data_IF_662937193848
#
_entry.id   IF_662937193848
#
_cell.length_a   1.000
_cell.length_b   1.000
_cell.length_c   1.000
_cell.angle_alpha   90.00
_cell.angle_beta   90.00
_cell.angle_gamma   90.00
#
_symmetry.space_group_name_H-M   'P 1'
#
loop_
_entity.id
_entity.type
_entity.pdbx_description
1 polymer ?
#
# COMPACT_ATOMS: atom_id res chain seq x y z
N UNK A 1 -22.50 35.18 -59.42
CA UNK A 1 -23.14 35.06 -58.23
C UNK A 1 -22.78 33.96 -57.23
N UNK A 2 -21.96 34.38 -56.23
CA UNK A 2 -22.54 33.23 -54.72
C UNK A 2 -21.70 32.12 -54.98
N UNK A 3 -20.73 31.48 -54.80
CA UNK A 3 -19.93 31.40 -53.52
C UNK A 3 -20.31 30.18 -52.73
N UNK A 4 -18.84 29.23 -53.00
CA UNK A 4 -18.86 27.66 -52.30
C UNK A 4 -18.89 28.07 -51.09
N UNK A 5 -19.92 26.48 -50.57
CA UNK A 5 -19.89 26.64 -48.89
C UNK A 5 -19.03 25.55 -48.53
N UNK A 6 -18.14 26.36 -47.44
CA UNK A 6 -16.44 25.88 -47.02
C UNK A 6 -17.19 24.98 -45.39
N UNK A 7 -18.00 23.98 -45.25
CA UNK A 7 -18.33 23.70 -43.80
C UNK A 7 -16.85 22.66 -43.55
N UNK A 8 -16.47 24.28 -41.95
CA UNK A 8 -15.16 24.21 -41.35
C UNK A 8 -15.83 23.34 -39.93
N UNK A 9 -14.88 22.34 -40.22
CA UNK A 9 -15.03 21.13 -38.69
C UNK A 9 -14.25 22.05 -38.04
N UNK A 10 -14.77 22.51 -36.89
CA UNK A 10 -13.71 22.83 -35.37
C UNK A 10 -13.50 21.82 -34.69
N UNK A 11 -12.44 21.30 -34.48
CA UNK A 11 -11.74 20.15 -33.56
C UNK A 11 -11.21 20.62 -32.26
N UNK A 12 -12.07 20.79 -31.84
CA UNK A 12 -11.98 21.26 -30.09
C UNK A 12 -10.81 20.78 -29.91
N UNK A 13 -9.47 20.86 -29.66
CA UNK A 13 -8.30 20.07 -28.69
C UNK A 13 -8.85 20.81 -27.25
N UNK A 14 -9.39 19.75 -26.68
CA UNK A 14 -9.40 19.16 -25.17
C UNK A 14 -8.37 18.84 -24.73
N UNK A 15 -7.74 20.19 -24.71
CA UNK A 15 -6.04 20.36 -23.43
C UNK A 15 -6.73 19.31 -22.28
N UNK A 16 -6.73 18.54 -22.46
CA UNK A 16 -6.74 17.91 -20.69
C UNK A 16 -5.09 18.61 -19.92
N UNK A 17 -5.29 19.39 -19.51
CA UNK A 17 -4.43 19.88 -18.37
C UNK A 17 -3.93 18.33 -17.67
N UNK A 18 -2.80 17.61 -17.97
CA UNK A 18 -1.94 16.83 -16.93
C UNK A 18 -2.11 17.17 -16.25
N UNK A 19 -3.12 17.38 -14.79
CA UNK A 19 -2.24 17.78 -13.49
C UNK A 19 -1.65 16.93 -12.56
N UNK A 20 -0.45 17.83 -12.74
CA UNK A 20 0.70 17.10 -11.71
C UNK A 20 0.07 16.11 -10.57
N UNK A 21 -0.02 15.04 -10.56
CA UNK A 21 -0.42 14.82 -9.26
C UNK A 21 -0.06 15.51 -7.97
N UNK A 22 -0.02 16.43 -7.08
CA UNK A 22 0.40 16.64 -5.70
C UNK A 22 0.65 15.17 -4.97
N UNK A 23 1.73 14.76 -4.59
CA UNK A 23 1.70 13.90 -3.87
C UNK A 23 0.60 14.09 -2.69
N UNK A 24 -0.13 13.91 -2.28
CA UNK A 24 -1.03 14.64 -1.35
C UNK A 24 -0.85 13.12 -0.04
N UNK A 25 0.03 13.78 0.31
CA UNK A 25 -0.03 12.90 1.85
C UNK A 25 -1.23 12.72 2.77
N UNK A 26 -1.24 11.74 2.97
CA UNK A 26 -2.43 11.12 3.75
C UNK A 26 -2.90 10.24 5.10
N UNK A 27 -3.74 10.59 5.96
CA UNK A 27 -3.71 9.37 7.42
C UNK A 27 -5.19 8.55 6.55
N UNK A 28 -5.74 8.90 5.62
CA UNK A 28 -7.00 8.39 5.03
C UNK A 28 -7.07 8.05 4.13
N UNK A 29 -6.28 7.12 3.70
CA UNK A 29 -6.05 6.86 1.87
C UNK A 29 -7.10 6.37 1.28
N UNK A 30 -7.84 6.37 0.15
CA UNK A 30 -9.16 5.11 -0.05
C UNK A 30 -8.81 4.24 -0.66
N UNK A 31 -9.63 3.20 -0.61
CA UNK A 31 -9.35 1.75 -1.47
C UNK A 31 -8.37 1.86 -3.04
N UNK A 32 -9.05 2.53 -3.53
CA UNK A 32 -8.44 2.37 -4.77
C UNK A 32 -6.94 3.19 -4.47
N UNK A 33 -6.57 3.82 -3.76
CA UNK A 33 -5.23 4.08 -3.38
C UNK A 33 -4.13 3.70 -3.15
N UNK A 34 -4.81 2.57 -2.14
CA UNK A 34 -3.80 1.38 -1.62
C UNK A 34 -3.50 0.28 -2.29
N UNK A 35 -4.55 -0.12 -3.75
CA UNK A 35 -4.51 -0.89 -4.58
C UNK A 35 -3.09 -0.90 -5.05
N UNK A 36 -2.23 -2.34 -4.81
CA UNK A 36 -1.13 -2.70 -5.50
C UNK A 36 -0.64 -3.37 -5.31
N UNK A 37 1.48 -3.96 -5.07
CA UNK A 37 1.79 -4.90 -4.69
C UNK A 37 3.04 -3.72 -4.29
N UNK A 38 3.19 -3.81 -2.46
CA UNK A 38 4.39 -3.52 -1.82
C UNK A 38 5.22 -4.16 -1.21
N UNK A 39 6.43 -3.82 -0.67
CA UNK A 39 7.81 -4.47 -0.05
C UNK A 39 7.59 -3.68 1.31
N UNK A 40 7.52 -4.55 2.39
CA UNK A 40 8.12 -4.31 3.61
C UNK A 40 9.70 -3.70 3.68
N UNK A 41 9.51 -2.90 4.31
CA UNK A 41 11.29 -1.10 4.29
C UNK A 41 11.69 -1.34 5.09
N UNK A 42 10.77 -1.07 6.26
CA UNK A 42 10.85 -0.92 7.58
C UNK A 42 10.10 -1.20 8.83
N UNK A 43 10.31 -1.63 9.75
CA UNK A 43 9.83 -1.72 11.47
C UNK A 43 10.32 -1.08 12.35
N UNK A 44 9.56 -0.41 13.64
CA UNK A 44 10.23 -0.16 14.07
C UNK A 44 8.79 -0.91 15.57
N UNK A 45 9.75 -1.33 16.77
CA UNK A 45 8.56 -1.74 17.98
C UNK A 45 9.18 -1.01 18.69
N UNK A 46 8.53 -0.29 19.60
CA UNK A 46 8.90 0.52 20.58
C UNK A 46 9.70 2.19 20.33
N UNK A 47 9.93 2.10 18.86
CA UNK A 47 10.95 3.09 18.53
C UNK A 47 12.30 2.59 17.98
N UNK A 48 12.15 1.33 18.67
CA UNK A 48 13.63 0.37 17.94
C UNK A 48 13.34 -0.45 16.59
N UNK A 49 14.51 -0.44 15.86
CA UNK A 49 14.48 -1.00 14.31
C UNK A 49 14.13 -2.19 14.74
N UNK A 50 13.28 -2.91 14.38
CA UNK A 50 13.23 -4.55 14.13
C UNK A 50 12.98 -5.16 13.17
N UNK A 51 13.06 -4.59 12.07
CA UNK A 51 13.45 -5.19 10.63
C UNK A 51 14.82 -4.92 10.01
N UNK A 52 15.18 -6.60 10.72
CA UNK A 52 16.72 -6.77 10.71
C UNK A 52 17.11 -8.06 10.39
N UNK A 53 17.87 -8.57 10.27
CA UNK A 53 18.24 -10.45 9.76
C UNK A 53 18.35 -10.83 11.14
N UNK A 54 18.24 -10.40 12.12
CA UNK A 54 18.34 -11.35 13.89
C UNK A 54 16.69 -11.51 13.57
N UNK A 55 15.98 -10.83 13.03
CA UNK A 55 14.62 -11.30 13.87
C UNK A 55 14.02 -11.96 12.40
N UNK A 56 14.11 -11.47 11.15
CA UNK A 56 13.97 -12.41 10.28
C UNK A 56 14.25 -12.80 9.73
N UNK A 57 14.18 -14.02 8.70
CA UNK A 57 14.93 -14.75 7.64
C UNK A 57 15.40 -13.96 6.66
N UNK A 58 15.96 -13.31 5.79
CA UNK A 58 16.21 -12.97 4.46
C UNK A 58 15.55 -13.37 2.99
N UNK A 59 14.24 -14.58 3.23
CA UNK A 59 13.51 -15.39 2.45
C UNK A 59 11.95 -13.95 2.84
N UNK A 60 12.01 -13.21 4.25
CA UNK A 60 10.87 -12.55 4.74
C UNK A 60 10.91 -11.55 4.52
N UNK A 61 12.40 -11.04 4.28
CA UNK A 61 12.53 -9.44 4.09
C UNK A 61 12.55 -9.23 2.62
N UNK A 62 12.52 -10.53 1.54
CA UNK A 62 11.71 -10.15 0.20
C UNK A 62 10.29 -10.44 -0.14
N UNK A 63 9.48 -10.52 0.99
CA UNK A 63 8.00 -11.06 0.72
C UNK A 63 7.42 -9.65 0.13
N UNK A 64 6.23 -9.55 -0.89
CA UNK A 64 5.62 -9.11 -0.96
C UNK A 64 3.99 -9.29 -0.40
N UNK A 65 3.37 -8.19 -0.53
CA UNK A 65 2.28 -7.30 -0.03
C UNK A 65 1.04 -6.92 -1.09
N UNK A 66 0.27 -7.77 -1.37
CA UNK A 66 -0.66 -7.36 -2.37
C UNK A 66 -1.95 -6.91 -1.98
N UNK A 67 -2.34 -5.83 -2.18
CA UNK A 67 -3.91 -5.08 -1.80
C UNK A 67 -4.62 -5.45 -3.01
N UNK A 68 -5.50 -6.07 -3.16
CA UNK A 68 -6.45 -6.31 -4.42
C UNK A 68 -7.88 -5.43 -4.60
N UNK A 69 -8.10 -5.17 -5.66
CA UNK A 69 -9.35 -4.19 -5.50
C UNK A 69 -10.75 -4.77 -5.70
N UNK A 70 -10.57 -6.24 -5.51
CA UNK A 70 -12.07 -7.08 -5.26
C UNK A 70 -11.67 -7.08 -3.38
N UNK A 71 -10.83 -6.90 -2.87
CA UNK A 71 -10.52 -7.31 -1.44
C UNK A 71 -9.79 -8.43 -0.68
N UNK A 72 -9.17 -8.97 -1.88
CA UNK A 72 -8.23 -9.75 -1.32
C UNK A 72 -7.05 -9.45 -1.48
N UNK A 73 -6.31 -9.66 -0.01
CA UNK A 73 -5.28 -9.49 0.11
C UNK A 73 -3.87 -10.90 -0.50
N UNK A 74 -3.01 -11.13 -0.77
CA UNK A 74 -1.81 -11.55 -0.57
C UNK A 74 -0.32 -11.11 -0.68
N UNK A 75 0.04 -12.29 0.36
CA UNK A 75 0.97 -12.39 0.74
C UNK A 75 1.97 -13.36 0.20
N UNK A 76 3.06 -12.54 -0.69
CA UNK A 76 4.21 -14.14 -1.68
C UNK A 76 4.99 -13.53 -0.99
N UNK A 77 5.47 -15.39 -0.62
CA UNK A 77 7.74 -15.37 -1.10
C UNK A 77 7.75 -15.12 -2.17
N UNK A 78 8.48 -14.19 -2.17
CA UNK A 78 9.09 -13.65 -3.24
C UNK A 78 10.69 -13.30 -3.11
N UNK A 79 11.44 -14.19 -4.37
CA UNK A 79 12.92 -14.11 -4.19
C UNK A 79 13.35 -15.03 -3.52
N UNK A 80 13.89 -15.68 -2.34
CA UNK A 80 14.34 -16.44 -1.94
C UNK A 80 13.25 -17.31 -0.81
N UNK A 81 13.13 -18.69 -1.61
CA UNK A 81 12.19 -19.40 -0.88
C UNK A 81 12.70 -20.01 0.92
N UNK A 82 11.43 -19.35 1.59
CA UNK A 82 11.92 -19.90 3.27
C UNK A 82 11.89 -21.28 3.08
N UNK A 83 12.80 -21.47 4.47
CA UNK A 83 13.13 -23.20 4.66
C UNK A 83 11.77 -23.62 5.20
N UNK A 84 11.51 -25.17 5.07
CA UNK A 84 10.04 -25.65 5.52
C UNK A 84 9.19 -25.54 3.94
N UNK A 85 9.54 -24.60 3.25
CA UNK A 85 8.21 -24.83 1.75
C UNK A 85 7.56 -23.24 2.21
N UNK A 86 8.08 -21.95 2.03
CA UNK A 86 7.57 -20.66 1.17
C UNK A 86 6.02 -20.91 1.33
N UNK A 87 5.20 -20.52 1.97
CA UNK A 87 3.98 -20.13 1.83
C UNK A 87 3.26 -18.62 1.15
N UNK A 88 2.56 -18.68 0.31
CA UNK A 88 1.70 -17.24 0.00
C UNK A 88 0.36 -17.55 0.73
N UNK A 89 0.30 -16.41 1.52
CA UNK A 89 -0.88 -16.28 2.60
C UNK A 89 -1.90 -15.44 1.75
N UNK A 90 -3.27 -16.15 2.17
CA UNK A 90 -3.97 -15.27 1.53
C UNK A 90 -5.40 -14.78 2.31
N UNK A 91 -5.86 -13.80 2.16
CA UNK A 91 -6.96 -13.48 3.11
C UNK A 91 -7.48 -12.08 2.58
N UNK A 92 -8.41 -11.36 3.26
CA UNK A 92 -9.20 -10.50 3.28
C UNK A 92 -8.76 -8.83 3.70
N UNK A 93 -8.46 -7.91 3.21
CA UNK A 93 -8.59 -6.69 3.56
C UNK A 93 -9.90 -5.23 3.14
N UNK A 94 -9.72 -4.72 4.09
CA UNK A 94 -10.41 -3.33 4.10
C UNK A 94 -9.98 -2.17 4.77
N UNK A 95 -10.38 -1.36 4.47
CA UNK A 95 -9.52 0.48 4.90
C UNK A 95 -10.91 0.91 5.41
N UNK A 96 -11.32 2.04 6.38
CA UNK A 96 -12.31 2.58 6.82
C UNK A 96 -11.70 3.95 7.41
N UNK A 97 -11.58 4.90 6.69
CA UNK A 97 -10.69 5.89 7.48
C UNK A 97 -9.18 5.98 7.22
N UNK A 98 -9.19 5.87 8.60
CA UNK A 98 -7.21 5.57 8.91
C UNK A 98 -7.36 4.56 9.81
N UNK A 99 -8.14 3.36 9.40
CA UNK A 99 -8.06 1.84 9.99
C UNK A 99 -7.99 0.76 8.65
N UNK A 100 -7.13 0.48 8.69
CA UNK A 100 -6.36 -0.76 7.44
C UNK A 100 -7.15 -1.88 8.64
N UNK A 101 -7.42 -3.18 7.70
CA UNK A 101 -7.83 -4.48 8.45
C UNK A 101 -7.50 -5.13 7.68
N UNK A 102 -6.48 -6.37 7.93
CA UNK A 102 -5.99 -7.56 7.29
C UNK A 102 -6.72 -8.76 7.97
N UNK A 103 -7.55 -9.54 7.54
CA UNK A 103 -8.27 -10.59 8.47
C UNK A 103 -8.52 -10.57 9.98
N UNK A 104 -8.95 -9.10 10.00
CA UNK A 104 -9.80 -8.83 10.75
C UNK A 104 -8.71 -7.93 12.04
N UNK A 105 -7.68 -7.89 11.42
CA UNK A 105 -6.79 -7.50 12.43
C UNK A 105 -6.26 -5.89 12.02
N UNK A 106 -6.48 -5.11 12.74
CA UNK A 106 -6.84 -3.27 12.60
C UNK A 106 -4.89 -3.18 12.72
N UNK A 107 -4.99 -2.26 11.81
CA UNK A 107 -3.90 -1.35 12.30
C UNK A 107 -4.61 0.29 11.95
N UNK A 108 -3.88 1.26 12.33
CA UNK A 108 -4.21 2.83 12.11
C UNK A 108 -3.10 3.03 10.88
N UNK A 109 -3.93 3.81 9.61
CA UNK A 109 -2.47 4.20 8.73
C UNK A 109 -2.04 5.73 9.58
N UNK A 110 -1.09 5.57 9.31
CA UNK A 110 0.08 6.82 10.00
C UNK A 110 0.67 8.15 8.48
N UNK A 111 0.47 7.18 7.93
CA UNK A 111 1.04 7.84 6.40
C UNK A 111 0.94 7.25 5.02
N UNK A 112 0.22 7.57 4.36
CA UNK A 112 0.49 7.00 2.82
C UNK A 112 0.81 8.45 1.40
N UNK A 113 1.65 8.16 0.81
CA UNK A 113 2.14 9.51 -0.08
C UNK A 113 2.16 8.98 -1.08
N UNK A 114 1.06 7.87 -1.87
CA UNK A 114 1.18 7.57 -3.32
C UNK A 114 2.03 5.87 -3.24
N UNK A 115 2.97 6.13 -2.59
CA UNK A 115 4.36 5.36 -2.23
C UNK A 115 4.63 4.39 -1.32
N UNK A 116 4.52 5.17 -0.42
CA UNK A 116 5.03 4.86 0.94
C UNK A 116 3.98 4.89 1.62
N UNK A 117 3.22 3.54 2.34
CA UNK A 117 2.12 3.45 3.35
C UNK A 117 2.92 2.91 4.65
N UNK A 118 2.71 3.59 5.71
CA UNK A 118 3.45 3.97 7.18
C UNK A 118 1.75 3.36 8.06
N UNK A 119 1.94 1.80 8.56
CA UNK A 119 0.69 1.63 9.19
C UNK A 119 1.37 1.33 10.88
N UNK A 120 0.35 1.82 12.22
CA UNK A 120 0.67 0.96 13.49
C UNK A 120 -0.15 0.00 13.75
N UNK A 121 0.57 -0.45 14.60
CA UNK A 121 -0.52 -1.84 15.29
C UNK A 121 -0.20 -1.66 16.63
N UNK A 122 -0.99 -2.08 17.24
CA UNK A 122 -0.91 -1.86 18.62
C UNK A 122 -1.49 -3.03 19.96
N UNK A 123 -0.66 -3.52 20.43
CA UNK A 123 -0.83 -4.99 20.95
C UNK A 123 -1.06 -4.74 22.45
N UNK A 124 -1.70 -5.59 23.31
CA UNK A 124 -1.46 -5.24 24.69
C UNK A 124 -0.94 -7.08 25.32
N UNK A 125 0.46 -6.95 25.33
CA UNK A 125 0.91 -8.04 26.22
C UNK A 125 0.76 -8.26 27.55
N UNK A 126 0.52 -8.61 28.82
CA UNK A 126 0.56 -8.85 29.73
C UNK A 126 0.51 -7.34 30.35
N UNK A 127 -0.69 -6.69 29.91
CA UNK A 127 -0.88 -5.31 30.31
C UNK A 127 0.13 -4.39 30.15
N UNK A 128 1.12 -4.48 29.21
CA UNK A 128 1.92 -3.33 28.53
C UNK A 128 1.72 -3.61 26.93
N UNK A 129 1.70 -2.43 26.73
CA UNK A 129 1.41 -1.93 25.39
C UNK A 129 2.32 -1.88 24.65
N UNK A 130 2.59 -2.61 23.43
CA UNK A 130 3.87 -2.89 22.20
C UNK A 130 3.23 -2.05 21.61
N UNK A 131 3.81 -0.91 20.82
CA UNK A 131 3.38 -0.27 19.72
C UNK A 131 4.52 -0.61 18.27
N UNK A 132 3.68 -1.01 17.18
CA UNK A 132 4.72 -1.55 15.76
C UNK A 132 4.52 -0.57 15.15
N UNK A 133 5.33 0.19 14.44
CA UNK A 133 5.73 0.56 13.27
C UNK A 133 6.03 -0.04 11.65
N UNK A 134 5.30 0.02 10.91
CA UNK A 134 5.49 -0.68 9.56
C UNK A 134 5.49 -0.12 8.29
N UNK A 135 6.53 0.08 7.51
CA UNK A 135 6.82 0.74 6.84
C UNK A 135 6.73 -0.23 5.18
N UNK A 136 5.33 0.38 4.51
CA UNK A 136 5.44 -0.59 2.89
C UNK A 136 6.14 0.20 1.87
N UNK A 137 6.62 0.08 0.74
CA UNK A 137 7.36 0.59 -0.03
C UNK A 137 6.27 0.25 -1.54
N UNK A 138 5.41 0.79 -2.10
CA UNK A 138 4.83 0.24 -3.30
C UNK A 138 6.07 -0.22 -4.34
N UNK A 139 5.74 -1.14 -5.17
CA UNK A 139 7.08 -1.84 -6.23
C UNK A 139 6.67 -1.29 -7.78
#
# INVERSE_FOLDING_TARGET
>A
MKRLLYAGLLLAAISCKKDKDEDVVTTTPTREQLVGTYLQTAELTDGVNTWTTAEYEPCEMDDTYSFNADGTFVQTDAGSTCTGGGGSFTGDWTINGSTLSINGFGATVLRFDGRTLVVRSTENINGTNTVTDITFTKQ
#
